data_IF_420201445556
#
_entry.id   IF_420201445556
#
_cell.length_a   1.000
_cell.length_b   1.000
_cell.length_c   1.000
_cell.angle_alpha   90.00
_cell.angle_beta   90.00
_cell.angle_gamma   90.00
#
_symmetry.space_group_name_H-M   'P 1'
#
loop_
_entity.id
_entity.type
_entity.pdbx_description
1 polymer ?
#
# COMPACT_ATOMS: atom_id res chain seq x y z
N UNK A 1 19.97 -54.81 4.23
CA UNK A 1 19.77 -53.92 5.70
C UNK A 1 19.18 -52.77 5.54
N UNK A 2 17.61 -52.48 5.46
CA UNK A 2 17.18 -51.38 5.56
C UNK A 2 16.96 -50.49 6.60
N UNK A 3 17.45 -49.32 6.44
CA UNK A 3 17.65 -48.25 7.31
C UNK A 3 16.65 -47.29 7.77
N UNK A 4 15.76 -47.58 8.66
CA UNK A 4 14.34 -46.80 9.11
C UNK A 4 14.89 -45.39 9.15
N UNK A 5 14.36 -44.58 8.59
CA UNK A 5 14.85 -43.34 9.06
C UNK A 5 13.15 -43.00 9.62
N UNK A 6 12.80 -42.63 10.47
CA UNK A 6 12.00 -42.29 11.51
C UNK A 6 11.47 -40.65 11.08
N UNK A 7 10.65 -40.63 10.21
CA UNK A 7 10.34 -38.82 10.17
C UNK A 7 9.42 -39.12 11.98
N UNK A 8 10.37 -37.66 12.48
CA UNK A 8 9.70 -37.58 13.86
C UNK A 8 9.19 -36.38 13.43
N UNK A 9 8.15 -35.93 13.13
CA UNK A 9 7.00 -35.01 13.18
C UNK A 9 7.03 -34.15 14.42
N UNK A 10 8.14 -33.06 14.76
CA UNK A 10 7.95 -32.27 15.50
C UNK A 10 6.89 -31.36 15.30
N UNK A 11 5.45 -32.05 15.49
CA UNK A 11 4.38 -30.94 15.12
C UNK A 11 4.54 -29.80 16.77
N UNK A 12 4.61 -28.67 16.54
CA UNK A 12 4.65 -27.90 17.41
C UNK A 12 3.59 -27.10 17.42
N UNK A 13 2.33 -27.55 18.48
CA UNK A 13 1.36 -27.18 18.11
C UNK A 13 1.28 -25.40 18.12
N UNK A 14 1.05 -24.43 17.35
CA UNK A 14 0.81 -23.66 16.73
C UNK A 14 -0.46 -23.34 17.88
N UNK A 15 -0.28 -22.98 19.19
CA UNK A 15 -1.36 -22.56 20.21
C UNK A 15 -1.56 -20.67 19.56
N UNK A 16 -2.15 -20.40 18.48
CA UNK A 16 -3.22 -19.25 18.26
C UNK A 16 -3.74 -18.70 19.52
N UNK A 17 -3.52 -17.15 19.61
CA UNK A 17 -3.96 -16.81 20.86
C UNK A 17 -5.53 -17.10 20.49
N UNK A 18 -6.45 -17.15 21.84
CA UNK A 18 -7.80 -17.71 21.60
C UNK A 18 -8.17 -16.37 21.08
N UNK A 19 -8.27 -15.09 20.83
CA UNK A 19 -8.60 -13.96 20.40
C UNK A 19 -8.43 -13.86 18.93
N UNK A 20 -7.47 -14.90 18.58
CA UNK A 20 -7.05 -15.57 16.81
C UNK A 20 -8.41 -16.34 16.37
N UNK A 21 -8.38 -17.42 17.39
CA UNK A 21 -9.56 -17.97 17.13
C UNK A 21 -11.20 -17.54 16.93
N UNK A 22 -11.48 -16.64 17.52
CA UNK A 22 -12.75 -15.83 18.04
C UNK A 22 -12.83 -15.36 16.15
N UNK A 23 -12.03 -15.39 15.30
CA UNK A 23 -12.25 -14.90 14.02
C UNK A 23 -12.26 -15.72 13.00
N UNK A 24 -12.44 -16.91 13.65
CA UNK A 24 -13.07 -18.38 12.24
C UNK A 24 -14.48 -18.51 12.52
N UNK A 25 -14.94 -17.80 13.34
CA UNK A 25 -16.33 -18.09 13.55
C UNK A 25 -17.07 -16.91 13.72
N UNK A 26 -16.73 -15.24 13.02
CA UNK A 26 -17.08 -14.17 13.08
C UNK A 26 -17.22 -13.56 11.43
N UNK A 27 -17.75 -13.05 11.63
CA UNK A 27 -17.74 -11.81 10.15
C UNK A 27 -16.43 -11.23 10.30
N UNK A 28 -15.07 -11.13 9.58
CA UNK A 28 -13.86 -10.54 9.60
C UNK A 28 -13.52 -9.39 10.38
N UNK A 29 -14.66 -8.39 10.63
CA UNK A 29 -14.57 -6.90 10.97
C UNK A 29 -15.81 -6.62 12.44
N UNK A 30 -16.91 -7.22 12.16
CA UNK A 30 -17.74 -6.68 12.60
C UNK A 30 -18.80 -7.32 14.05
N UNK A 31 -18.06 -8.47 14.42
CA UNK A 31 -19.20 -8.79 15.43
C UNK A 31 -20.40 -8.88 15.91
N UNK A 32 -20.68 -9.40 14.88
CA UNK A 32 -22.79 -9.33 14.60
C UNK A 32 -22.72 -10.42 15.20
N UNK A 33 -23.60 -10.90 16.75
CA UNK A 33 -23.68 -12.02 17.56
C UNK A 33 -24.40 -12.73 16.83
N UNK A 34 -25.07 -12.60 15.55
CA UNK A 34 -26.62 -13.18 14.98
C UNK A 34 -25.84 -13.42 13.25
N UNK A 35 -25.10 -13.12 12.71
CA UNK A 35 -24.94 -13.47 11.54
C UNK A 35 -25.05 -15.36 11.30
N UNK A 36 -26.07 -15.49 10.70
CA UNK A 36 -26.14 -17.24 10.28
C UNK A 36 -24.45 -17.37 9.54
N UNK A 37 -23.99 -18.56 10.61
CA UNK A 37 -22.77 -18.94 10.16
C UNK A 37 -22.48 -18.89 8.48
N UNK A 38 -21.66 -17.64 8.06
CA UNK A 38 -21.46 -17.10 7.23
C UNK A 38 -19.81 -18.56 6.88
N UNK A 39 -19.95 -19.37 6.25
CA UNK A 39 -19.15 -20.60 5.96
C UNK A 39 -17.94 -19.57 5.14
N UNK A 40 -16.96 -19.17 6.03
CA UNK A 40 -15.63 -18.25 5.64
C UNK A 40 -15.89 -19.43 4.05
N UNK A 41 -15.76 -20.19 3.30
CA UNK A 41 -15.64 -20.74 2.09
C UNK A 41 -16.45 -19.82 1.20
N UNK A 42 -17.46 -19.78 1.43
CA UNK A 42 -18.31 -18.89 0.38
C UNK A 42 -18.05 -17.25 -0.07
N UNK A 43 -17.03 -17.33 1.03
CA UNK A 43 -16.20 -15.54 0.92
C UNK A 43 -15.25 -15.66 -0.62
N UNK A 44 -15.39 -15.42 -1.30
CA UNK A 44 -14.36 -15.22 -2.29
C UNK A 44 -13.04 -15.04 -1.70
N UNK A 45 -11.91 -15.65 -1.66
CA UNK A 45 -10.82 -14.66 -1.30
C UNK A 45 -10.04 -13.62 -1.76
N UNK A 46 -9.65 -13.17 -1.06
CA UNK A 46 -9.11 -11.25 -1.80
C UNK A 46 -7.80 -11.67 -2.78
N UNK A 47 -7.29 -12.43 -2.34
CA UNK A 47 -6.37 -13.13 -3.58
C UNK A 47 -6.89 -13.67 -4.90
N UNK A 48 -7.80 -14.54 -5.32
CA UNK A 48 -8.53 -14.39 -5.88
C UNK A 48 -9.43 -13.25 -6.69
N UNK A 49 -9.87 -12.42 -6.09
CA UNK A 49 -10.81 -11.29 -6.62
C UNK A 49 -9.50 -10.13 -6.91
N UNK A 50 -8.31 -10.51 -6.36
CA UNK A 50 -6.91 -9.28 -6.72
C UNK A 50 -6.85 -9.70 -8.11
N UNK A 51 -6.27 -11.51 -8.02
CA UNK A 51 -5.81 -12.11 -9.46
C UNK A 51 -7.13 -11.69 -10.68
N UNK A 52 -8.23 -11.22 -10.35
CA UNK A 52 -9.55 -11.32 -11.11
C UNK A 52 -8.93 -9.78 -11.79
N UNK A 53 -8.68 -9.22 -11.09
CA UNK A 53 -8.76 -7.80 -11.48
C UNK A 53 -6.91 -7.10 -12.13
N UNK A 54 -5.79 -8.15 -11.65
CA UNK A 54 -4.64 -7.78 -12.00
C UNK A 54 -3.70 -9.50 -12.65
N UNK A 55 -5.43 -9.80 -13.63
CA UNK A 55 -4.44 -11.49 -14.38
C UNK A 55 -3.19 -11.44 -14.46
N UNK A 56 -2.10 -10.36 -14.92
CA UNK A 56 -1.02 -10.17 -15.50
C UNK A 56 0.12 -9.14 -14.63
N UNK A 57 1.01 -9.25 -15.08
CA UNK A 57 1.86 -8.27 -14.71
C UNK A 57 2.20 -7.01 -15.41
N UNK A 58 1.17 -7.36 -16.76
CA UNK A 58 1.85 -6.24 -18.00
C UNK A 58 1.52 -4.97 -17.96
N UNK A 59 2.28 -3.82 -18.15
CA UNK A 59 1.88 -2.64 -17.73
C UNK A 59 0.76 -2.13 -18.58
N UNK A 60 -0.09 -3.02 -19.44
CA UNK A 60 -1.63 -2.78 -19.86
C UNK A 60 -2.63 -3.04 -18.40
N UNK A 61 -2.06 -4.11 -18.15
CA UNK A 61 -3.29 -4.79 -16.75
C UNK A 61 -2.72 -3.48 -15.69
N UNK A 62 -2.08 -2.87 -15.58
CA UNK A 62 -1.81 -1.68 -14.45
C UNK A 62 -2.20 -0.27 -14.67
N UNK A 63 -2.01 -0.01 -16.08
CA UNK A 63 -2.94 0.79 -16.64
C UNK A 63 -4.59 0.96 -16.61
N UNK A 64 -4.86 -0.66 -16.72
CA UNK A 64 -6.42 -0.81 -16.41
C UNK A 64 -6.49 -0.41 -15.32
N UNK A 65 -6.27 -0.87 -14.17
CA UNK A 65 -6.09 -1.08 -12.73
C UNK A 65 -5.96 0.16 -12.39
N UNK A 66 -5.36 1.04 -12.62
CA UNK A 66 -5.32 2.48 -12.78
C UNK A 66 -6.41 3.41 -13.20
N UNK A 67 -6.86 3.06 -14.16
CA UNK A 67 -8.20 3.52 -15.18
C UNK A 67 -9.54 3.52 -14.16
N UNK A 68 -9.56 2.01 -13.58
CA UNK A 68 -10.67 1.79 -13.01
C UNK A 68 -10.60 2.59 -11.53
N UNK A 69 -9.42 2.80 -11.11
CA UNK A 69 -9.28 3.79 -9.43
C UNK A 69 -9.95 4.88 -9.83
N UNK A 70 -9.52 5.70 -11.08
CA UNK A 70 -9.46 7.12 -11.28
C UNK A 70 -10.99 7.00 -11.72
N UNK A 71 -11.65 6.16 -12.50
CA UNK A 71 -13.34 6.41 -12.80
C UNK A 71 -13.98 6.16 -11.31
N UNK A 72 -13.35 5.25 -10.84
CA UNK A 72 -13.83 5.31 -8.91
C UNK A 72 -14.07 6.36 -8.38
N UNK A 73 -12.49 7.04 -8.20
CA UNK A 73 -12.63 8.51 -7.52
C UNK A 73 -13.50 9.63 -8.52
N UNK A 74 -13.41 9.89 -9.97
CA UNK A 74 -14.20 10.82 -10.36
C UNK A 74 -15.81 10.49 -9.92
N UNK A 75 -16.06 9.27 -9.82
CA UNK A 75 -17.77 8.81 -9.21
C UNK A 75 -17.70 9.17 -8.12
N UNK A 76 -16.88 9.21 -7.17
CA UNK A 76 -17.16 9.52 -5.44
C UNK A 76 -17.04 10.83 -5.62
N UNK A 77 -16.03 11.19 -6.38
CA UNK A 77 -15.70 12.92 -5.65
C UNK A 77 -17.15 13.94 -6.47
N UNK A 78 -17.25 13.40 -7.92
CA UNK A 78 -18.54 13.80 -8.78
C UNK A 78 -19.58 14.21 -8.21
N UNK A 79 -20.08 12.90 -6.92
CA UNK A 79 -21.27 13.27 -6.13
C UNK A 79 -20.75 14.04 -4.93
N UNK A 80 -19.70 14.50 -4.22
CA UNK A 80 -19.28 15.45 -3.45
C UNK A 80 -19.40 16.67 -3.90
N UNK A 81 -19.33 16.89 -5.81
CA UNK A 81 -19.86 18.25 -6.30
C UNK A 81 -21.37 18.40 -6.18
N UNK A 82 -21.84 17.39 -6.99
CA UNK A 82 -22.93 17.07 -7.19
C UNK A 82 -23.98 15.96 -6.20
N UNK A 83 -24.27 16.65 -5.21
CA UNK A 83 -25.21 15.34 -4.62
C UNK A 83 -26.02 14.65 -5.19
N UNK A 84 -26.07 13.48 -4.75
CA UNK A 84 -27.04 12.35 -5.97
C UNK A 84 -28.67 12.76 -5.53
N UNK A 85 -29.60 12.65 -6.24
CA UNK A 85 -30.77 13.02 -6.47
C UNK A 85 -31.59 11.37 -5.56
N UNK A 86 -32.56 10.81 -5.24
CA UNK A 86 -33.16 10.30 -4.18
C UNK A 86 -33.61 9.14 -5.11
N UNK A 87 -33.46 9.46 -6.57
CA UNK A 87 -33.64 8.24 -7.66
C UNK A 87 -31.81 7.68 -8.20
N UNK A 88 -31.09 8.08 -7.58
CA UNK A 88 -29.26 8.24 -8.25
C UNK A 88 -28.66 6.88 -7.48
N UNK A 89 -27.77 6.66 -8.43
CA UNK A 89 -27.26 5.40 -7.22
C UNK A 89 -26.53 6.13 -5.91
N UNK A 90 -26.31 5.78 -5.43
CA UNK A 90 -25.25 6.55 -3.70
C UNK A 90 -23.99 5.86 -3.84
N UNK A 91 -23.21 6.74 -4.33
CA UNK A 91 -21.47 6.63 -4.00
C UNK A 91 -21.08 6.93 -2.97
N UNK A 92 -21.22 7.91 -2.39
CA UNK A 92 -20.98 9.06 -1.07
C UNK A 92 -21.92 8.49 -0.05
N UNK A 93 -21.32 8.11 0.73
CA UNK A 93 -22.51 8.08 2.03
C UNK A 93 -21.69 9.16 3.46
N UNK A 94 -22.87 9.43 4.18
CA UNK A 94 -22.26 10.12 5.89
C UNK A 94 -22.63 8.71 6.65
N UNK A 95 -20.99 9.01 7.02
CA UNK A 95 -20.97 8.16 8.53
C UNK A 95 -20.66 8.88 9.75
N UNK A 96 -21.90 8.33 10.84
CA UNK A 96 -21.48 9.24 12.18
C UNK A 96 -21.51 8.16 12.93
N UNK A 97 -20.33 8.03 13.69
CA UNK A 97 -20.57 7.16 14.86
C UNK A 97 -21.86 7.44 16.18
N UNK A 98 -21.92 6.05 16.39
CA UNK A 98 -22.90 5.54 17.07
C UNK A 98 -22.80 6.80 18.78
N UNK A 99 -23.82 7.11 19.31
CA UNK A 99 -24.12 7.73 20.69
C UNK A 99 -22.58 7.57 21.36
N UNK A 100 -22.65 5.62 21.82
CA UNK A 100 -21.90 5.44 22.92
C UNK A 100 -20.47 4.97 22.30
N UNK A 101 -20.32 5.47 20.48
CA UNK A 101 -19.12 5.11 20.45
C UNK A 101 -18.29 6.21 20.37
N UNK A 102 -19.06 7.43 20.39
CA UNK A 102 -18.93 8.88 20.46
C UNK A 102 -18.18 9.03 21.94
N UNK A 103 -19.47 8.55 22.83
CA UNK A 103 -19.04 8.68 24.17
C UNK A 103 -17.76 8.21 24.51
N UNK A 104 -17.37 6.91 24.08
CA UNK A 104 -16.46 5.65 24.35
C UNK A 104 -15.22 6.64 24.07
N UNK A 105 -15.55 7.46 22.53
CA UNK A 105 -14.06 8.14 21.99
C UNK A 105 -13.43 9.63 22.96
N UNK A 106 -14.62 10.56 23.62
CA UNK A 106 -14.24 11.36 24.30
C UNK A 106 -13.94 11.09 25.63
N UNK A 107 -14.40 9.78 26.14
CA UNK A 107 -13.75 8.91 27.58
C UNK A 107 -11.95 8.80 26.87
N UNK A 108 -11.71 8.20 25.94
CA UNK A 108 -10.29 8.19 26.10
C UNK A 108 -9.66 9.17 25.99
N UNK A 109 -10.38 10.37 25.15
CA UNK A 109 -9.25 11.43 24.54
C UNK A 109 -9.28 12.44 25.96
N UNK A 110 -10.70 12.31 27.18
CA UNK A 110 -9.99 13.07 28.19
C UNK A 110 -9.12 12.21 29.18
N UNK A 111 -9.47 10.72 29.00
CA UNK A 111 -8.32 10.41 29.53
C UNK A 111 -6.46 10.55 29.04
N UNK A 112 -6.58 11.25 28.52
CA UNK A 112 -5.34 11.47 27.29
C UNK A 112 -4.60 10.24 26.88
N UNK A 113 -5.49 9.31 26.43
CA UNK A 113 -5.22 8.17 25.58
C UNK A 113 -5.73 8.84 23.74
N UNK A 114 -4.86 9.80 23.43
CA UNK A 114 -4.89 10.30 22.35
C UNK A 114 -3.40 9.65 21.64
N UNK A 115 -4.26 8.94 20.61
CA UNK A 115 -3.03 8.98 19.14
C UNK A 115 -1.91 10.08 19.10
N UNK A 116 -0.62 9.75 19.14
CA UNK A 116 0.27 10.61 18.96
C UNK A 116 -0.03 11.58 17.49
N UNK A 117 -0.16 12.78 17.31
CA UNK A 117 0.03 13.45 16.03
C UNK A 117 1.05 12.86 15.13
N UNK A 118 0.93 12.28 13.84
CA UNK A 118 2.08 11.94 12.81
C UNK A 118 3.77 12.66 13.05
N UNK A 119 3.25 13.84 13.81
CA UNK A 119 4.45 14.96 13.89
C UNK A 119 5.84 14.67 14.02
N UNK A 120 6.40 13.25 13.90
CA UNK A 120 7.69 13.38 13.83
C UNK A 120 8.21 12.67 12.82
N UNK A 121 7.09 12.80 11.75
CA UNK A 121 7.49 12.13 10.28
C UNK A 121 8.54 13.07 9.44
N UNK A 122 8.38 13.94 10.04
CA UNK A 122 9.28 14.90 9.01
C UNK A 122 10.40 15.51 10.08
N UNK A 123 10.68 15.15 11.06
CA UNK A 123 12.02 15.04 11.95
C UNK A 123 13.32 14.73 11.25
N UNK A 124 14.30 14.96 10.98
CA UNK A 124 15.42 14.46 9.99
C UNK A 124 15.97 13.37 11.13
N UNK A 125 16.53 12.22 10.78
CA UNK A 125 17.19 11.31 11.54
C UNK A 125 18.28 12.05 12.16
N UNK A 126 18.77 11.15 13.13
CA UNK A 126 19.78 11.37 14.25
C UNK A 126 21.17 11.66 13.04
N UNK A 127 22.22 12.61 13.85
CA UNK A 127 23.19 12.45 13.04
C UNK A 127 24.42 11.05 12.75
N UNK A 128 24.36 10.30 14.60
CA UNK A 128 24.28 9.29 14.70
C UNK A 128 24.27 8.15 13.33
N UNK A 129 23.06 7.64 13.04
CA UNK A 129 22.37 6.91 12.15
C UNK A 129 22.85 7.95 10.51
N UNK A 130 22.93 8.73 10.59
CA UNK A 130 23.29 9.43 9.29
C UNK A 130 24.65 9.16 9.20
N UNK A 131 25.76 9.23 10.13
CA UNK A 131 27.23 9.31 10.06
C UNK A 131 27.23 7.60 9.89
N UNK A 132 26.28 6.72 10.40
CA UNK A 132 27.02 5.54 9.89
C UNK A 132 26.69 5.02 8.66
N UNK A 133 25.63 5.39 8.19
CA UNK A 133 25.18 5.39 6.76
C UNK A 133 25.76 6.23 6.12
N UNK A 134 26.55 7.24 6.25
CA UNK A 134 27.23 7.84 5.34
C UNK A 134 26.89 8.46 4.42
N UNK A 135 25.44 8.88 4.70
CA UNK A 135 24.39 9.61 4.01
C UNK A 135 23.93 10.79 4.46
N UNK A 136 24.77 11.96 5.39
CA UNK A 136 24.45 13.26 5.84
C UNK A 136 24.40 14.35 4.95
N UNK A 137 24.93 14.12 3.79
CA UNK A 137 25.14 15.21 1.80
C UNK A 137 23.93 14.55 1.46
N UNK A 138 23.19 13.51 1.76
CA UNK A 138 21.77 13.56 1.11
C UNK A 138 20.67 14.70 1.07
N UNK A 139 19.90 15.04 0.02
CA UNK A 139 18.81 15.55 0.16
C UNK A 139 18.01 15.59 1.57
N UNK A 140 17.39 16.73 2.11
CA UNK A 140 16.95 16.65 3.59
C UNK A 140 14.91 15.79 3.36
N UNK A 141 14.88 15.85 1.83
CA UNK A 141 13.18 14.83 1.75
C UNK A 141 14.03 13.53 2.48
N UNK A 142 15.13 13.07 1.83
CA UNK A 142 15.40 11.87 2.19
C UNK A 142 15.68 11.12 3.37
N UNK A 143 16.12 12.53 4.15
CA UNK A 143 17.01 12.71 5.47
C UNK A 143 15.74 12.57 6.97
N UNK A 144 14.38 12.68 6.93
CA UNK A 144 12.79 12.99 6.86
C UNK A 144 12.44 11.61 7.78
N UNK A 145 12.45 11.15 8.57
CA UNK A 145 12.21 10.14 9.64
C UNK A 145 11.27 8.78 8.72
N UNK A 146 10.22 9.43 8.44
CA UNK A 146 9.10 8.47 8.16
C UNK A 146 9.67 8.16 6.87
N UNK A 147 10.07 8.94 5.73
CA UNK A 147 10.87 8.43 4.44
C UNK A 147 11.76 7.64 4.53
N UNK A 148 12.94 7.60 5.81
CA UNK A 148 14.25 7.24 6.28
C UNK A 148 13.61 5.97 6.49
N UNK A 149 13.13 5.48 7.64
CA UNK A 149 12.51 4.47 8.51
C UNK A 149 11.27 3.61 7.42
N UNK A 150 10.87 4.17 6.57
CA UNK A 150 9.80 3.65 5.07
C UNK A 150 10.45 3.35 4.43
N UNK A 151 10.77 3.86 3.15
CA UNK A 151 10.97 3.91 1.75
C UNK A 151 12.85 3.36 1.97
N UNK A 152 13.46 3.92 2.46
CA UNK A 152 15.00 3.61 2.36
C UNK A 152 15.52 2.12 3.10
N UNK A 153 14.55 2.14 4.51
CA UNK A 153 14.88 0.41 4.69
C UNK A 153 14.39 -0.46 4.06
N UNK A 154 13.25 -0.30 3.28
CA UNK A 154 12.42 -0.91 2.10
C UNK A 154 13.51 -1.70 1.33
N UNK A 155 14.28 -0.21 0.52
CA UNK A 155 15.00 -0.66 -0.49
C UNK A 155 16.42 -1.26 -0.24
N UNK A 156 17.08 -1.06 1.38
CA UNK A 156 17.55 -2.34 1.89
C UNK A 156 17.46 -3.36 2.25
N UNK A 157 16.31 -3.87 2.66
CA UNK A 157 15.87 -4.97 2.87
C UNK A 157 15.27 -5.63 1.40
N UNK A 158 14.93 -4.91 0.32
CA UNK A 158 14.47 -5.99 -0.81
C UNK A 158 16.13 -6.27 -1.82
N UNK A 159 16.82 -5.55 -1.69
CA UNK A 159 18.10 -5.50 -1.85
C UNK A 159 18.99 -5.10 -2.77
N UNK A 160 18.43 -3.63 -2.47
CA UNK A 160 19.38 -2.98 -3.99
C UNK A 160 21.02 -3.39 -3.98
N UNK A 161 21.11 -3.33 -5.90
CA UNK A 161 22.06 -4.14 -6.05
C UNK A 161 23.65 -3.49 -5.78
N UNK A 162 23.86 -2.07 -5.82
CA UNK A 162 24.49 -1.19 -5.34
C UNK A 162 23.90 0.13 -4.70
N UNK A 163 25.18 0.73 -3.98
CA UNK A 163 24.82 2.19 -3.33
C UNK A 163 23.95 3.85 -4.27
N UNK A 164 24.13 3.13 -5.75
CA UNK A 164 23.32 4.36 -6.45
C UNK A 164 22.08 4.12 -6.78
N UNK A 165 21.85 2.50 -7.11
CA UNK A 165 20.72 1.84 -7.34
C UNK A 165 19.75 1.91 -6.11
N UNK A 166 20.40 2.01 -4.75
CA UNK A 166 19.40 2.37 -3.43
C UNK A 166 18.90 3.67 -3.77
N UNK A 167 20.27 4.54 -3.66
CA UNK A 167 19.52 5.83 -3.67
C UNK A 167 18.50 6.31 -4.76
N UNK A 168 18.86 5.49 -5.86
CA UNK A 168 17.61 5.88 -6.97
C UNK A 168 16.54 5.45 -6.90
N UNK A 169 16.70 4.26 -6.28
CA UNK A 169 15.18 3.37 -5.67
C UNK A 169 14.90 4.11 -4.93
N UNK A 170 15.36 4.60 -3.80
CA UNK A 170 14.38 5.75 -2.64
C UNK A 170 14.19 7.02 -2.96
N UNK A 171 14.92 7.25 -4.22
CA UNK A 171 14.15 8.80 -4.49
C UNK A 171 12.96 8.11 -5.18
N UNK A 172 13.03 7.31 -6.19
CA UNK A 172 11.71 6.87 -7.24
C UNK A 172 10.86 6.68 -5.98
N UNK A 173 10.97 6.11 -4.96
CA UNK A 173 9.59 5.61 -4.52
C UNK A 173 9.20 6.98 -3.11
N UNK A 174 10.27 7.40 -3.42
CA UNK A 174 9.55 9.11 -2.67
C UNK A 174 8.45 9.50 -3.13
N UNK A 175 7.53 9.05 -4.45
CA UNK A 175 7.01 9.47 -4.54
C UNK A 175 4.81 9.36 -3.90
N UNK A 176 5.51 8.34 -3.28
CA UNK A 176 4.31 7.78 -2.23
C UNK A 176 4.08 9.09 -1.23
N UNK A 177 5.28 10.05 -0.68
CA UNK A 177 5.13 11.09 0.23
C UNK A 177 4.78 12.34 -0.24
N UNK A 178 3.91 12.17 -1.93
CA UNK A 178 3.58 13.36 -2.17
C UNK A 178 1.88 13.89 -1.81
N UNK A 179 1.41 12.72 -0.96
CA UNK A 179 0.47 12.22 -0.79
C UNK A 179 0.67 13.03 1.24
N UNK A 180 1.79 13.29 1.59
CA UNK A 180 1.76 13.61 3.03
C UNK A 180 2.59 14.73 2.81
N UNK A 181 2.47 15.57 1.77
CA UNK A 181 2.74 16.87 1.28
C UNK A 181 4.13 17.10 0.99
N UNK A 182 4.88 16.03 0.96
CA UNK A 182 6.34 16.15 0.99
C UNK A 182 6.76 17.46 -0.62
N UNK A 183 6.15 17.80 -1.24
CA UNK A 183 6.59 18.69 -2.21
C UNK A 183 6.47 20.05 -1.86
N UNK A 184 5.40 20.18 -0.99
CA UNK A 184 5.28 21.55 -0.83
C UNK A 184 6.13 21.98 0.46
N UNK A 185 6.84 20.93 1.19
CA UNK A 185 8.17 21.39 2.63
C UNK A 185 9.24 21.34 1.98
N UNK A 186 9.52 20.81 0.79
CA UNK A 186 11.01 20.29 0.28
C UNK A 186 11.08 20.49 -1.17
N UNK A 187 11.53 22.09 -1.29
CA UNK A 187 11.32 22.57 -2.79
C UNK A 187 12.12 21.26 -4.21
N UNK A 188 13.26 20.65 -3.42
CA UNK A 188 14.39 19.90 -4.17
C UNK A 188 13.33 17.96 -4.70
N UNK A 189 12.49 17.98 -3.93
CA UNK A 189 11.59 16.47 -4.15
C UNK A 189 11.23 16.21 -5.18
N UNK A 190 10.44 17.34 -5.65
CA UNK A 190 9.79 16.99 -7.26
C UNK A 190 11.03 16.77 -8.01
N UNK A 191 12.36 17.64 -8.18
CA UNK A 191 13.34 17.55 -8.99
C UNK A 191 14.33 16.31 -9.11
N UNK A 192 14.25 16.01 -7.79
CA UNK A 192 15.10 14.24 -7.54
C UNK A 192 13.91 13.17 -7.74
N UNK A 193 13.21 13.31 -7.64
CA UNK A 193 11.98 12.27 -7.91
C UNK A 193 12.20 11.87 -9.82
N UNK A 194 11.63 13.07 -10.28
CA UNK A 194 11.80 13.05 -11.54
C UNK A 194 13.05 12.92 -12.26
N UNK A 195 14.25 13.33 -11.70
CA UNK A 195 15.76 13.01 -12.33
C UNK A 195 16.03 11.35 -12.09
N UNK A 196 15.44 10.44 -11.03
CA UNK A 196 15.44 9.08 -10.95
C UNK A 196 14.54 8.18 -11.09
N UNK A 197 13.53 8.83 -11.58
CA UNK A 197 12.41 8.01 -12.50
C UNK A 197 13.49 7.90 -14.16
N UNK A 198 13.54 9.17 -14.43
CA UNK A 198 14.29 9.56 -15.69
C UNK A 198 16.09 8.55 -16.16
N UNK A 199 16.65 8.07 -14.93
CA UNK A 199 17.61 7.96 -14.45
C UNK A 199 18.35 6.67 -15.80
N UNK A 200 18.92 7.18 -16.63
CA UNK A 200 19.31 5.94 -17.79
C UNK A 200 20.19 4.77 -17.32
N UNK A 201 21.44 5.09 -16.05
CA UNK A 201 21.79 4.16 -15.09
C UNK A 201 20.82 3.21 -14.43
N UNK A 202 19.89 3.59 -13.33
CA UNK A 202 19.22 2.57 -12.86
C UNK A 202 18.28 1.98 -13.72
N UNK A 203 17.70 2.77 -15.03
CA UNK A 203 17.18 1.72 -16.03
C UNK A 203 17.69 0.49 -16.36
N UNK A 204 18.82 0.66 -16.66
CA UNK A 204 19.67 -0.21 -17.43
C UNK A 204 19.45 -1.74 -16.27
N UNK A 205 19.62 -1.48 -15.01
CA UNK A 205 19.11 -2.45 -14.02
C UNK A 205 18.33 -3.41 -14.33
N UNK A 206 18.41 -4.79 -13.23
CA UNK A 206 17.46 -5.55 -13.66
C UNK A 206 16.32 -4.94 -12.84
N UNK A 207 14.88 -5.26 -13.56
CA UNK A 207 13.69 -4.53 -12.54
C UNK A 207 13.45 -3.11 -13.08
N UNK A 208 14.33 -2.65 -13.20
CA UNK A 208 14.78 -0.76 -13.38
C UNK A 208 13.56 0.04 -13.73
N UNK A 209 13.65 -0.73 -15.45
CA UNK A 209 12.68 -0.11 -16.31
C UNK A 209 10.85 -0.20 -15.96
N UNK A 210 10.93 -1.26 -15.68
CA UNK A 210 9.58 -1.61 -14.72
C UNK A 210 9.26 -0.85 -13.10
N UNK A 211 10.10 -0.76 -12.75
CA UNK A 211 10.22 -0.29 -11.16
C UNK A 211 9.83 1.65 -11.99
N UNK A 212 10.63 1.83 -12.87
CA UNK A 212 10.19 3.38 -13.34
C UNK A 212 9.41 4.27 -13.87
N UNK A 213 8.80 3.13 -15.28
CA UNK A 213 8.11 3.25 -15.50
C UNK A 213 6.50 2.97 -15.00
N UNK A 214 6.76 2.05 -13.57
CA UNK A 214 5.20 1.63 -13.14
C UNK A 214 4.98 3.02 -11.57
N UNK A 215 6.29 3.08 -11.67
CA UNK A 215 6.03 4.59 -10.32
C UNK A 215 5.98 5.67 -11.31
N UNK A 216 6.01 5.94 -12.72
CA UNK A 216 5.58 7.26 -13.21
C UNK A 216 4.08 7.53 -13.64
N UNK A 217 3.67 5.83 -14.11
CA UNK A 217 2.03 5.56 -14.04
C UNK A 217 1.57 5.46 -12.58
N UNK A 218 2.06 5.50 -11.73
CA UNK A 218 1.15 5.79 -10.39
C UNK A 218 1.14 7.05 -9.38
N UNK A 219 2.08 7.41 -10.15
CA UNK A 219 2.39 9.58 -10.28
C UNK A 219 1.09 10.08 -10.68
N UNK A 220 0.73 9.56 -11.77
CA UNK A 220 -0.79 10.14 -12.51
C UNK A 220 -1.71 10.15 -11.07
N UNK A 221 -1.99 8.47 -10.86
CA UNK A 221 -3.56 8.57 -10.03
C UNK A 221 -2.96 9.69 -8.33
N UNK A 222 -1.53 8.91 -7.82
CA UNK A 222 -1.40 9.98 -6.68
C UNK A 222 -1.79 11.48 -6.87
N UNK A 223 -1.08 11.98 -7.65
CA UNK A 223 -1.67 13.66 -8.03
C UNK A 223 -2.71 13.94 -8.13
N UNK A 224 -3.73 12.54 -8.93
CA UNK A 224 -5.25 13.49 -9.24
C UNK A 224 -5.62 12.91 -8.04
N UNK A 225 -5.25 12.02 -7.22
CA UNK A 225 -5.91 12.07 -5.82
C UNK A 225 -5.72 12.79 -4.90
N UNK A 226 -4.67 13.54 -4.86
CA UNK A 226 -4.06 14.36 -4.14
C UNK A 226 -5.06 15.80 -4.55
N UNK A 227 -4.88 16.13 -5.93
CA UNK A 227 -5.32 17.16 -6.10
C UNK A 227 -7.25 16.95 -6.22
N UNK A 228 -7.69 16.24 -5.79
CA UNK A 228 -9.22 16.36 -5.43
C UNK A 228 -9.24 16.43 -4.03
N UNK A 229 -8.36 15.46 -3.10
CA UNK A 229 -8.83 15.68 -1.42
C UNK A 229 -8.71 16.62 -1.12
N UNK A 230 -7.50 17.67 -1.74
CA UNK A 230 -7.21 19.28 -1.36
C UNK A 230 -8.40 20.29 -2.03
N UNK A 231 -9.00 20.20 -3.13
CA UNK A 231 -9.85 20.51 -3.93
C UNK A 231 -11.47 20.24 -2.56
N UNK A 232 -11.60 19.12 -2.45
CA UNK A 232 -12.90 18.79 -1.30
C UNK A 232 -12.46 18.56 0.02
N UNK A 233 -11.27 18.95 0.92
CA UNK A 233 -10.87 18.93 1.67
C UNK A 233 -12.20 19.44 2.64
N UNK A 234 -12.93 20.63 2.92
CA UNK A 234 -13.48 20.66 3.70
C UNK A 234 -15.21 20.24 3.58
N UNK A 235 -15.16 19.68 2.36
CA UNK A 235 -16.29 18.66 2.16
C UNK A 235 -16.47 17.19 2.44
N UNK A 236 -14.99 16.72 2.65
CA UNK A 236 -14.62 14.93 3.30
C UNK A 236 -15.10 14.90 4.56
N UNK A 237 -15.15 15.37 5.50
CA UNK A 237 -15.98 15.40 6.74
C UNK A 237 -16.85 14.11 6.89
N UNK A 238 -16.89 13.26 7.66
CA UNK A 238 -17.88 12.38 7.89
C UNK A 238 -18.57 11.43 7.00
N UNK A 239 -17.89 11.53 5.55
CA UNK A 239 -17.97 10.92 4.58
C UNK A 239 -17.26 9.40 4.21
N UNK A 240 -17.76 8.62 3.63
CA UNK A 240 -17.42 7.45 2.97
C UNK A 240 -17.82 6.88 1.75
N UNK A 241 -17.42 6.36 0.99
CA UNK A 241 -17.21 6.12 -0.02
C UNK A 241 -18.08 4.95 -0.18
N UNK A 242 -19.11 4.78 -0.82
CA UNK A 242 -19.38 3.02 -0.83
C UNK A 242 -19.30 2.35 -2.71
N UNK A 243 -18.28 1.55 -2.61
CA UNK A 243 -17.42 1.28 -4.16
C UNK A 243 -17.32 -0.29 -4.12
N UNK A 244 -17.83 -0.87 -5.03
CA UNK A 244 -17.81 -2.21 -5.35
C UNK A 244 -16.66 -2.96 -5.13
N UNK A 245 -16.36 -4.22 -4.46
CA UNK A 245 -14.82 -5.05 -4.25
C UNK A 245 -13.49 -4.60 -5.04
N UNK A 246 -14.40 -4.58 -6.21
CA UNK A 246 -13.19 -4.89 -7.57
C UNK A 246 -12.62 -3.43 -7.34
N UNK A 247 -13.46 -2.26 -7.54
CA UNK A 247 -13.26 -1.04 -7.44
C UNK A 247 -12.33 -0.66 -5.84
N UNK A 248 -12.78 -1.41 -4.87
CA UNK A 248 -11.89 -1.01 -4.13
C UNK A 248 -10.56 -1.40 -3.55
N UNK A 249 -10.23 -2.63 -4.60
CA UNK A 249 -9.02 -3.36 -4.85
C UNK A 249 -8.29 -2.37 -5.86
N UNK A 250 -9.03 -2.10 -6.60
CA UNK A 250 -8.52 -1.35 -7.94
C UNK A 250 -7.34 0.30 -7.07
N UNK A 251 -8.26 0.91 -5.95
CA UNK A 251 -7.91 1.75 -5.27
C UNK A 251 -6.87 1.28 -4.83
N UNK A 252 -7.10 0.32 -3.55
CA UNK A 252 -6.11 0.30 -2.69
C UNK A 252 -4.82 -0.69 -3.22
N UNK A 253 -4.44 -1.38 -4.59
CA UNK A 253 -3.29 -1.19 -4.90
C UNK A 253 -2.76 -0.16 -5.21
N UNK A 254 -3.40 0.96 -5.96
CA UNK A 254 -2.49 2.40 -6.36
C UNK A 254 -2.47 3.35 -5.52
N UNK A 255 -3.03 3.39 -4.18
CA UNK A 255 -2.99 3.52 -2.59
C UNK A 255 -1.62 3.40 -1.90
N UNK A 256 -1.28 2.25 -2.17
CA UNK A 256 -0.11 1.44 -1.93
C UNK A 256 1.18 2.58 -2.61
N UNK A 257 1.22 3.31 -3.32
CA UNK A 257 2.40 4.06 -3.93
C UNK A 257 3.83 3.17 -3.91
N UNK A 258 3.65 1.90 -3.62
CA UNK A 258 4.47 0.87 -4.10
C UNK A 258 4.68 0.41 -5.67
N UNK A 259 3.81 0.96 -6.42
CA UNK A 259 4.04 0.07 -7.76
C UNK A 259 4.88 -0.52 -8.54
N UNK A 260 6.07 0.92 -8.26
CA UNK A 260 7.01 0.51 -8.87
C UNK A 260 7.88 -0.66 -8.19
N UNK A 261 8.19 -0.87 -6.54
CA UNK A 261 8.53 -1.93 -5.63
C UNK A 261 7.80 -3.48 -6.40
N UNK A 262 6.79 -3.06 -6.50
CA UNK A 262 5.56 -4.43 -7.09
C UNK A 262 5.83 -4.87 -8.15
N UNK A 263 6.77 -3.81 -9.38
CA UNK A 263 6.79 -4.35 -10.39
C UNK A 263 7.85 -4.70 -10.77
N UNK A 264 9.07 -4.50 -9.99
CA UNK A 264 10.33 -4.93 -9.89
C UNK A 264 10.68 -6.44 -9.69
N UNK A 265 9.81 -6.82 -8.30
CA UNK A 265 9.39 -8.11 -8.01
C UNK A 265 9.02 -9.13 -8.76
N UNK A 266 8.00 -8.65 -9.66
CA UNK A 266 7.03 -9.41 -10.88
C UNK A 266 8.01 -8.90 -12.15
N UNK A 267 8.53 -8.65 -12.22
CA UNK A 267 9.34 -8.86 -13.51
C UNK A 267 9.66 -10.17 -14.41
N UNK A 268 9.67 -10.23 -15.11
CA UNK A 268 9.41 -11.89 -16.01
C UNK A 268 10.84 -12.10 -15.90
N UNK A 269 12.35 -11.09 -15.86
CA UNK A 269 13.76 -11.45 -16.06
C UNK A 269 14.26 -11.79 -14.44
N UNK A 270 13.31 -11.65 -13.56
CA UNK A 270 13.87 -12.35 -11.93
C UNK A 270 14.42 -13.97 -12.28
N UNK A 271 15.83 -14.41 -12.59
CA UNK A 271 15.51 -16.02 -12.89
C UNK A 271 14.94 -16.58 -11.55
N UNK A 272 14.57 -16.44 -10.52
CA UNK A 272 14.35 -17.46 -9.56
C UNK A 272 13.00 -17.21 -8.76
N UNK A 273 11.81 -17.03 -9.20
CA UNK A 273 10.42 -17.36 -8.19
C UNK A 273 10.11 -18.43 -9.51
N UNK A 274 10.88 -19.77 -9.70
CA UNK A 274 10.04 -20.70 -10.06
C UNK A 274 8.39 -20.66 -9.21
N UNK A 275 7.51 -20.42 -10.28
CA UNK A 275 6.28 -21.05 -9.92
C UNK A 275 6.28 -22.23 -8.73
N UNK A 276 5.73 -21.60 -7.64
CA UNK A 276 5.79 -23.05 -6.98
C UNK A 276 5.10 -23.78 -6.83
N UNK A 277 4.22 -23.64 -8.37
CA UNK A 277 3.46 -25.19 -8.83
C UNK A 277 4.70 -26.09 -9.79
N UNK A 278 6.05 -25.58 -9.60
CA UNK A 278 6.79 -25.86 -10.76
C UNK A 278 8.35 -26.87 -9.66
N UNK A 279 7.73 -26.38 -8.54
CA UNK A 279 8.52 -27.24 -7.48
C UNK A 279 7.75 -28.31 -7.04
N UNK A 280 6.68 -28.50 -6.95
CA UNK A 280 5.45 -29.84 -7.00
C UNK A 280 5.62 -30.85 -7.45
N UNK A 281 5.84 -30.83 -8.91
CA UNK A 281 6.51 -31.93 -9.97
C UNK A 281 7.28 -31.57 -10.46
N UNK A 282 8.70 -32.31 -9.92
CA UNK A 282 9.72 -32.57 -10.53
C UNK A 282 9.35 -33.69 -11.22
N UNK A 283 9.48 -34.04 -13.05
CA UNK A 283 9.68 -34.66 -13.67
C UNK A 283 8.85 -35.96 -13.80
N UNK A 284 7.54 -36.08 -14.55
CA UNK A 284 7.55 -37.59 -15.22
C UNK A 284 7.96 -37.26 -16.54
#
# INVERSE_FOLDING_TARGET
MRTFYKQGSLQFPFIHPSSALRFQHSSYFWGLPDSPEVHIQQVDPGNESVRRIFPDYSPKTWAAVLDTAIECLNKVYGQIEHPASDSEEKYVTEVVLSQELAAWREEQHQAGRKLRSKGQGLARISDTVSGILNVGDWPPCLLASSAFYGCFFTNMLIGAHDPYLLYSNYCTDMGFFIEHGYHHVFPEFSRILYAEIASPRARETLGGNERRDMTALGLIYTRYKVALAEKHAKSLTSKTARVSRDELLAVMLCESGILGMAAEVESPWLPHVRRLDELAHPER
#
